data_IF_176023467507
#
_entry.id   IF_176023467507
#
_cell.length_a   1.000
_cell.length_b   1.000
_cell.length_c   1.000
_cell.angle_alpha   90.00
_cell.angle_beta   90.00
_cell.angle_gamma   90.00
#
_symmetry.space_group_name_H-M   'P 1'
#
loop_
_entity.id
_entity.type
_entity.pdbx_description
1 polymer ?
#
# COMPACT_ATOMS: atom_id res chain seq x y z
N UNK A 1 51.05 2.83 -1.65
CA UNK A 1 50.64 1.92 -1.74
C UNK A 1 49.11 2.27 -2.65
N UNK A 2 49.95 2.54 -4.08
CA UNK A 2 48.67 2.33 -5.01
C UNK A 2 47.41 1.50 -4.84
N UNK A 3 46.34 1.49 -4.11
CA UNK A 3 45.51 0.45 -4.49
C UNK A 3 45.03 0.75 -6.43
N UNK A 4 45.45 -0.08 -7.68
CA UNK A 4 44.88 0.20 -8.62
C UNK A 4 43.15 -0.54 -8.38
N UNK A 5 42.20 1.04 -8.60
CA UNK A 5 41.25 0.48 -8.79
C UNK A 5 40.69 -0.22 -9.91
N UNK A 6 40.21 -1.55 -10.50
CA UNK A 6 39.73 -2.32 -11.13
C UNK A 6 38.25 -1.38 -11.48
N UNK A 7 37.83 -1.03 -12.36
CA UNK A 7 36.88 -0.70 -12.42
C UNK A 7 36.13 -1.73 -13.06
N UNK A 8 35.17 -2.97 -11.97
CA UNK A 8 34.14 -3.52 -12.61
C UNK A 8 33.33 -2.91 -13.66
N UNK A 9 32.95 -3.76 -15.04
CA UNK A 9 32.27 -2.65 -15.75
C UNK A 9 31.30 -2.11 -15.42
N UNK A 10 31.19 -1.01 -14.89
CA UNK A 10 29.95 0.27 -14.61
C UNK A 10 29.02 -0.38 -15.98
N UNK A 11 27.91 -0.25 -15.76
CA UNK A 11 26.65 -0.02 -16.56
C UNK A 11 26.45 1.29 -17.05
N UNK A 12 27.56 1.55 -17.82
CA UNK A 12 27.32 3.36 -17.86
C UNK A 12 26.23 3.41 -19.00
N UNK A 13 25.78 2.81 -20.24
CA UNK A 13 25.02 3.35 -21.13
C UNK A 13 23.86 2.89 -20.31
N UNK A 14 23.51 2.15 -19.10
CA UNK A 14 22.07 1.76 -18.10
C UNK A 14 22.12 3.36 -17.60
N UNK A 15 22.87 3.49 -17.04
CA UNK A 15 23.52 4.98 -15.81
C UNK A 15 22.95 6.20 -17.12
N UNK A 16 23.39 5.80 -18.07
CA UNK A 16 23.64 7.07 -19.45
C UNK A 16 21.56 7.59 -19.64
N UNK A 17 21.67 6.18 -20.03
CA UNK A 17 19.56 6.00 -20.15
C UNK A 17 18.95 6.49 -18.76
N UNK A 18 19.41 6.11 -18.01
CA UNK A 18 18.55 6.48 -16.73
C UNK A 18 18.79 8.18 -16.06
N UNK A 19 19.66 8.25 -16.63
CA UNK A 19 20.25 9.94 -16.41
C UNK A 19 19.33 11.20 -17.28
N UNK A 20 18.90 10.02 -18.63
CA UNK A 20 18.18 10.72 -20.24
C UNK A 20 16.67 11.10 -19.06
N UNK A 21 16.20 9.57 -18.68
CA UNK A 21 15.42 9.61 -18.64
C UNK A 21 14.68 10.49 -17.16
N UNK A 22 15.64 10.57 -15.90
CA UNK A 22 15.67 11.50 -15.14
C UNK A 22 15.25 12.73 -15.50
N UNK A 23 16.11 13.38 -16.56
CA UNK A 23 16.37 14.93 -17.02
C UNK A 23 14.71 15.01 -17.47
N UNK A 24 14.01 13.92 -18.45
CA UNK A 24 12.52 14.22 -19.01
C UNK A 24 11.52 14.39 -17.96
N UNK A 25 11.59 13.42 -17.25
CA UNK A 25 10.71 13.58 -15.73
C UNK A 25 10.96 14.82 -15.01
N UNK A 26 12.10 15.66 -15.12
CA UNK A 26 12.38 16.93 -14.45
C UNK A 26 11.61 18.08 -15.14
N UNK A 27 12.10 17.70 -16.79
CA UNK A 27 11.36 18.79 -17.39
C UNK A 27 10.02 18.70 -17.70
N UNK A 28 9.53 17.48 -17.35
CA UNK A 28 7.82 16.97 -17.80
C UNK A 28 7.36 17.90 -16.22
N UNK A 29 7.98 18.01 -15.09
CA UNK A 29 7.84 18.63 -13.63
C UNK A 29 7.87 20.41 -13.99
N UNK A 30 8.69 20.64 -14.38
CA UNK A 30 8.92 21.80 -14.95
C UNK A 30 7.57 22.34 -15.65
N UNK A 31 7.41 21.77 -16.70
CA UNK A 31 6.34 22.16 -17.72
C UNK A 31 5.11 21.93 -17.14
N UNK A 32 4.65 21.09 -16.49
CA UNK A 32 3.47 21.26 -15.38
C UNK A 32 3.56 22.42 -14.29
N UNK A 33 4.29 22.39 -13.63
CA UNK A 33 4.81 23.73 -12.65
C UNK A 33 4.64 24.75 -13.43
N UNK A 34 4.74 25.37 -14.83
CA UNK A 34 4.82 26.52 -15.55
C UNK A 34 2.89 26.49 -16.28
N UNK A 35 2.40 25.37 -16.22
CA UNK A 35 1.18 25.20 -16.79
C UNK A 35 0.19 26.06 -15.39
N UNK A 36 0.35 25.15 -14.06
CA UNK A 36 0.15 26.08 -12.73
C UNK A 36 -0.07 27.17 -12.36
N UNK A 37 1.37 27.82 -12.42
CA UNK A 37 1.75 29.28 -12.03
C UNK A 37 1.24 30.03 -12.96
N UNK A 38 0.91 29.61 -14.33
CA UNK A 38 0.45 31.05 -15.65
C UNK A 38 0.79 31.81 -15.61
N UNK A 39 1.89 31.79 -15.46
CA UNK A 39 2.59 33.36 -15.10
C UNK A 39 2.08 34.18 -14.17
N UNK A 40 2.17 34.00 -13.03
CA UNK A 40 1.44 34.24 -11.79
C UNK A 40 0.31 35.01 -11.74
N UNK A 41 -0.88 34.46 -12.80
CA UNK A 41 -1.93 35.26 -12.94
C UNK A 41 -2.80 34.09 -12.09
N UNK A 42 -3.89 34.87 -11.37
CA UNK A 42 -4.81 34.17 -10.76
C UNK A 42 -5.50 33.47 -11.71
N UNK A 43 -5.62 32.96 -12.49
CA UNK A 43 -6.44 31.66 -13.20
C UNK A 43 -6.07 30.27 -12.75
N UNK A 44 -6.94 29.55 -12.82
CA UNK A 44 -6.70 28.11 -12.90
C UNK A 44 -6.69 27.43 -14.42
N UNK A 45 -5.48 26.95 -14.90
CA UNK A 45 -5.69 26.20 -16.21
C UNK A 45 -6.52 24.83 -15.96
N UNK A 46 -7.62 24.98 -17.15
CA UNK A 46 -8.20 23.92 -17.47
C UNK A 46 -8.02 22.42 -17.13
N UNK A 47 -8.74 21.59 -16.20
CA UNK A 47 -8.38 20.71 -16.08
C UNK A 47 -7.79 19.45 -17.01
N UNK A 48 -8.47 19.61 -17.90
CA UNK A 48 -7.89 18.51 -18.89
C UNK A 48 -6.55 18.64 -19.41
N UNK A 49 -6.22 20.13 -19.31
CA UNK A 49 -4.41 20.29 -19.40
C UNK A 49 -3.81 19.56 -18.68
N UNK A 50 -4.26 19.59 -17.01
CA UNK A 50 -3.55 19.59 -16.08
C UNK A 50 -3.37 17.64 -16.19
N UNK A 51 -4.50 16.73 -16.69
CA UNK A 51 -4.84 16.08 -16.40
C UNK A 51 -3.63 15.35 -17.19
N UNK A 52 -3.94 15.86 -18.77
CA UNK A 52 -2.85 15.62 -19.71
C UNK A 52 -1.28 15.54 -19.10
N UNK A 53 -0.77 16.86 -18.64
CA UNK A 53 0.69 16.39 -18.52
C UNK A 53 0.86 16.03 -16.68
N UNK A 54 0.25 15.58 -16.44
CA UNK A 54 -0.03 14.63 -14.91
C UNK A 54 0.19 13.08 -15.66
N UNK A 55 -0.67 12.35 -16.96
CA UNK A 55 -0.76 11.54 -17.49
C UNK A 55 0.62 11.24 -18.11
N UNK A 56 1.38 11.88 -18.81
CA UNK A 56 2.50 12.25 -19.42
C UNK A 56 3.90 12.07 -17.93
N UNK A 57 3.41 12.54 -17.28
CA UNK A 57 4.39 12.50 -15.70
C UNK A 57 4.49 11.10 -15.14
N UNK A 58 3.30 10.51 -15.01
CA UNK A 58 3.00 9.06 -14.77
C UNK A 58 3.93 8.02 -15.59
N UNK A 59 3.67 8.42 -17.00
CA UNK A 59 3.95 7.66 -18.00
C UNK A 59 5.74 7.20 -18.14
N UNK A 60 6.10 8.28 -17.65
CA UNK A 60 7.91 8.55 -17.74
C UNK A 60 7.88 8.11 -16.40
N UNK A 61 7.54 8.65 -15.25
CA UNK A 61 7.79 8.02 -13.77
C UNK A 61 7.73 6.44 -14.06
N UNK A 62 6.95 5.58 -14.40
CA UNK A 62 6.72 4.31 -14.64
C UNK A 62 7.38 3.89 -15.37
N UNK A 63 8.15 4.24 -16.29
CA UNK A 63 8.78 4.06 -17.27
C UNK A 63 10.35 4.19 -16.48
N UNK A 64 10.78 4.84 -15.99
CA UNK A 64 11.86 4.85 -15.01
C UNK A 64 11.78 4.10 -14.09
N UNK A 65 10.76 3.68 -13.12
CA UNK A 65 11.02 2.92 -12.26
C UNK A 65 10.95 1.70 -12.81
N UNK A 66 10.74 1.13 -14.06
CA UNK A 66 10.65 -0.28 -14.73
C UNK A 66 12.29 -0.06 -15.29
N UNK A 67 12.56 0.61 -15.63
CA UNK A 67 14.49 0.85 -15.79
C UNK A 67 15.23 0.40 -15.00
N UNK A 68 14.72 1.18 -13.48
CA UNK A 68 15.32 0.93 -12.61
C UNK A 68 15.22 -0.54 -11.95
N UNK A 69 14.23 -1.27 -11.75
CA UNK A 69 13.63 -2.53 -11.35
C UNK A 69 14.55 -3.90 -12.82
N UNK A 70 14.77 -3.54 -13.93
CA UNK A 70 14.88 -4.26 -15.10
C UNK A 70 16.29 -4.81 -14.72
N UNK A 71 16.44 -6.18 -14.52
CA UNK A 71 17.26 -6.93 -14.33
C UNK A 71 18.68 -6.64 -15.37
N UNK A 72 19.55 -6.11 -15.43
CA UNK A 72 20.91 -6.10 -16.13
C UNK A 72 20.77 -7.68 -16.68
N UNK A 73 20.84 -7.43 -18.30
CA UNK A 73 21.23 -8.44 -19.32
C UNK A 73 22.13 -9.07 -18.79
N UNK A 74 21.61 -10.21 -18.43
CA UNK A 74 23.24 -11.13 -18.19
C UNK A 74 23.80 -10.99 -19.53
N UNK A 75 25.26 -11.12 -19.07
CA UNK A 75 25.89 -11.16 -19.80
C UNK A 75 26.60 -12.69 -20.38
N UNK A 76 26.22 -13.13 -21.55
CA UNK A 76 26.80 -14.37 -21.93
C UNK A 76 28.48 -14.60 -21.77
N UNK A 77 28.87 -15.12 -20.58
CA UNK A 77 30.11 -14.98 -20.05
C UNK A 77 30.62 -16.30 -20.82
N UNK A 78 31.32 -16.52 -21.53
CA UNK A 78 31.97 -17.80 -22.03
C UNK A 78 33.17 -18.51 -21.31
N UNK A 79 32.93 -19.13 -20.30
CA UNK A 79 34.07 -20.33 -19.96
C UNK A 79 34.76 -20.99 -20.39
N UNK A 80 35.76 -20.73 -20.02
CA UNK A 80 37.23 -21.31 -20.50
C UNK A 80 37.25 -22.67 -21.35
N UNK A 81 36.17 -23.40 -20.88
CA UNK A 81 35.92 -24.63 -21.90
C UNK A 81 34.50 -24.42 -23.32
N UNK A 82 34.32 -23.13 -23.08
CA UNK A 82 32.97 -23.06 -24.21
C UNK A 82 31.53 -23.52 -24.37
N UNK A 83 31.68 -24.20 -23.06
CA UNK A 83 30.27 -23.89 -22.12
C UNK A 83 29.62 -22.86 -21.80
N UNK A 84 28.34 -22.83 -22.73
CA UNK A 84 27.97 -21.81 -22.47
C UNK A 84 27.40 -22.02 -20.52
N UNK A 85 27.82 -21.36 -19.70
CA UNK A 85 27.25 -21.28 -18.22
C UNK A 85 26.39 -20.12 -18.49
N UNK A 86 25.43 -20.68 -18.01
CA UNK A 86 23.98 -19.46 -17.29
C UNK A 86 24.20 -19.13 -16.44
N UNK A 87 25.26 -17.72 -16.60
CA UNK A 87 25.10 -17.21 -15.12
C UNK A 87 24.22 -16.46 -14.81
N UNK A 88 23.84 -16.81 -13.24
CA UNK A 88 22.69 -16.53 -12.13
C UNK A 88 22.59 -15.43 -12.98
N UNK A 89 20.84 -15.36 -12.62
CA UNK A 89 20.31 -13.76 -13.52
C UNK A 89 21.22 -12.73 -12.07
N UNK A 90 21.92 -11.90 -13.39
CA UNK A 90 22.49 -11.15 -12.37
C UNK A 90 21.29 -9.85 -11.66
N UNK A 91 21.30 -9.92 -10.19
CA UNK A 91 20.56 -9.26 -9.57
C UNK A 91 20.44 -7.48 -10.13
N UNK A 92 19.69 -6.65 -9.77
CA UNK A 92 19.39 -5.48 -10.13
C UNK A 92 21.21 -4.41 -9.59
N UNK A 93 21.81 -4.11 -11.10
CA UNK A 93 23.22 -4.05 -11.33
C UNK A 93 23.42 -2.45 -10.70
N UNK A 94 22.21 -2.21 -10.35
CA UNK A 94 22.48 -1.07 -9.41
C UNK A 94 22.87 -0.68 -7.89
N UNK A 95 22.06 -2.00 -7.30
CA UNK A 95 22.34 -2.51 -6.01
C UNK A 95 23.81 -2.65 -5.30
N UNK A 96 24.79 -3.31 -6.26
CA UNK A 96 25.31 -3.18 -6.30
C UNK A 96 26.71 -1.78 -6.46
N UNK A 97 25.90 -0.97 -6.86
CA UNK A 97 27.22 0.10 -7.04
C UNK A 97 26.99 1.02 -6.09
N UNK A 98 28.49 1.22 -5.26
CA UNK A 98 29.07 2.11 -4.34
C UNK A 98 29.44 3.49 -5.15
N UNK A 99 29.03 4.74 -4.13
CA UNK A 99 29.23 6.12 -4.88
C UNK A 99 30.05 6.57 -3.52
N UNK A 100 31.33 6.63 -3.92
CA UNK A 100 32.44 7.55 -3.29
C UNK A 100 32.95 8.57 -4.20
N UNK A 101 33.28 9.75 -3.19
CA UNK A 101 33.96 10.86 -4.09
C UNK A 101 35.39 10.42 -4.28
N UNK A 102 35.80 10.43 -5.68
CA UNK A 102 37.21 10.03 -6.24
C UNK A 102 38.14 11.44 -6.05
N UNK A 103 37.60 12.42 -6.14
CA UNK A 103 38.50 13.74 -5.52
C UNK A 103 38.80 14.11 -4.22
N UNK A 104 39.98 14.18 -3.61
CA UNK A 104 40.48 14.37 -2.52
C UNK A 104 39.71 16.04 -2.03
N UNK A 105 38.94 15.88 -0.66
CA UNK A 105 38.06 17.17 -0.12
C UNK A 105 38.31 17.20 0.70
N UNK A 106 38.11 18.62 1.10
CA UNK A 106 38.22 18.83 2.63
C UNK A 106 36.76 18.35 3.14
N UNK A 107 37.20 18.14 4.73
CA UNK A 107 35.95 17.36 5.44
C UNK A 107 34.56 18.57 5.59
N UNK A 108 35.01 19.91 5.69
CA UNK A 108 33.88 20.78 5.36
C UNK A 108 33.12 20.69 3.67
N UNK A 109 33.85 20.52 3.41
CA UNK A 109 33.23 20.72 1.71
C UNK A 109 32.39 19.49 1.60
N UNK A 110 33.32 18.76 2.10
CA UNK A 110 32.20 17.34 2.23
C UNK A 110 31.05 17.17 2.62
N UNK A 111 30.86 17.39 3.65
CA UNK A 111 30.13 17.57 4.67
C UNK A 111 28.86 18.91 4.07
N UNK A 112 29.06 19.62 3.24
CA UNK A 112 28.09 20.87 3.09
C UNK A 112 27.69 20.40 1.49
N UNK A 113 28.90 19.90 0.63
CA UNK A 113 28.02 19.67 -0.95
C UNK A 113 27.68 18.71 -1.47
N UNK A 114 28.62 17.72 -0.58
CA UNK A 114 28.09 16.23 -1.23
C UNK A 114 27.16 15.42 -0.33
N UNK A 115 27.57 15.45 1.34
CA UNK A 115 26.66 14.69 2.23
C UNK A 115 25.03 15.15 2.12
N UNK A 116 24.90 15.84 1.67
CA UNK A 116 23.19 16.11 1.59
C UNK A 116 22.50 15.48 0.22
N UNK A 117 23.43 15.34 -0.77
CA UNK A 117 23.13 15.05 -2.07
C UNK A 117 23.60 13.72 -2.00
N UNK A 118 24.37 12.49 -0.82
CA UNK A 118 24.84 11.24 -1.47
C UNK A 118 23.40 11.04 -0.34
N UNK A 119 23.14 11.79 0.77
CA UNK A 119 21.78 11.65 1.71
C UNK A 119 21.14 11.08 1.41
N UNK A 120 20.60 9.35 1.58
CA UNK A 120 19.48 8.72 1.01
C UNK A 120 18.57 9.20 2.24
N UNK A 121 18.26 10.15 2.51
CA UNK A 121 17.07 11.10 3.67
C UNK A 121 15.38 10.69 2.98
N UNK A 122 14.71 10.18 3.02
CA UNK A 122 13.35 9.82 2.52
C UNK A 122 12.76 11.39 3.09
N UNK A 123 12.05 11.65 2.50
CA UNK A 123 11.17 13.04 3.04
C UNK A 123 10.30 12.60 4.18
N UNK A 124 9.71 13.75 5.01
CA UNK A 124 9.40 13.37 6.77
C UNK A 124 7.67 12.35 6.06
N UNK A 125 7.19 13.08 4.80
CA UNK A 125 6.26 12.83 4.56
C UNK A 125 5.86 11.24 4.27
N UNK A 126 6.89 10.56 3.54
CA UNK A 126 7.21 9.35 2.82
C UNK A 126 7.31 8.65 4.36
N UNK A 127 8.39 9.24 5.38
CA UNK A 127 8.24 8.63 6.70
C UNK A 127 7.13 8.26 7.12
N UNK A 128 6.12 9.04 7.19
CA UNK A 128 4.86 9.00 8.39
C UNK A 128 4.14 8.14 7.22
N UNK A 129 4.12 8.26 6.06
CA UNK A 129 2.78 7.17 5.40
C UNK A 129 3.75 6.05 5.14
N UNK A 130 5.14 5.77 5.29
CA UNK A 130 5.26 4.54 5.69
C UNK A 130 5.45 3.34 7.06
N UNK A 131 5.25 4.35 8.26
CA UNK A 131 5.25 4.33 9.55
C UNK A 131 3.61 4.12 9.42
N UNK A 132 2.57 4.67 9.12
CA UNK A 132 1.02 4.41 9.23
C UNK A 132 0.77 2.96 8.44
N UNK A 133 1.53 2.82 6.97
CA UNK A 133 1.38 1.35 6.26
C UNK A 133 1.69 0.17 6.88
N UNK A 134 3.22 0.43 7.44
CA UNK A 134 3.54 -0.67 8.83
C UNK A 134 2.53 -1.15 9.62
N UNK A 135 2.16 0.36 10.53
CA UNK A 135 1.09 0.00 11.42
C UNK A 135 -0.42 -0.53 11.05
N UNK A 136 -0.79 -0.37 10.06
CA UNK A 136 -2.23 -1.04 9.39
C UNK A 136 -1.87 -2.21 9.26
N UNK A 137 -0.39 -2.71 8.76
CA UNK A 137 -0.23 -4.06 8.15
C UNK A 137 0.13 -4.40 9.63
N UNK A 138 0.75 -4.72 10.53
CA UNK A 138 1.04 -4.91 11.76
C UNK A 138 -0.43 -5.19 12.51
N UNK A 139 -1.30 -3.84 12.14
CA UNK A 139 -2.50 -4.46 13.11
C UNK A 139 -3.64 -5.79 12.19
N UNK A 140 -3.15 -6.32 11.48
CA UNK A 140 -3.81 -7.46 10.60
C UNK A 140 -2.79 -8.20 10.53
N UNK A 141 -1.49 -8.62 11.29
CA UNK A 141 -0.60 -9.55 10.93
C UNK A 141 -1.09 -10.53 12.46
N UNK A 142 -1.07 -11.97 12.44
CA UNK A 142 -0.87 -12.50 13.59
C UNK A 142 0.19 -12.43 14.10
N UNK A 143 0.95 -12.64 13.47
CA UNK A 143 2.54 -11.81 14.48
C UNK A 143 3.00 -10.71 15.13
N UNK A 144 1.45 -9.76 14.55
CA UNK A 144 1.87 -8.37 14.99
C UNK A 144 2.98 -7.76 14.28
N UNK A 145 3.52 -7.86 13.35
CA UNK A 145 4.81 -7.75 12.80
C UNK A 145 6.35 -7.70 13.29
N UNK A 146 7.02 -6.43 13.53
CA UNK A 146 7.78 -6.56 13.92
C UNK A 146 7.90 -6.07 15.25
N UNK A 147 6.46 -5.29 15.74
CA UNK A 147 5.87 -5.01 17.23
C UNK A 147 6.15 -6.46 18.11
N UNK A 148 5.76 -7.13 17.55
CA UNK A 148 5.30 -8.67 17.91
C UNK A 148 6.43 -9.87 18.79
N UNK A 149 7.61 -9.60 17.36
CA UNK A 149 8.90 -9.66 17.94
C UNK A 149 9.73 -8.92 18.92
N UNK A 150 9.05 -7.50 18.78
CA UNK A 150 10.00 -6.58 19.83
C UNK A 150 9.59 -6.85 21.45
N UNK A 151 8.38 -8.03 21.10
CA UNK A 151 7.67 -8.32 22.54
C UNK A 151 6.82 -6.86 23.19
N UNK A 152 6.30 -6.19 22.69
CA UNK A 152 6.04 -4.60 22.78
C UNK A 152 4.35 -4.71 23.06
N UNK A 153 3.89 -6.15 22.01
CA UNK A 153 2.54 -6.87 22.55
C UNK A 153 2.84 -7.97 22.05
N UNK A 154 2.00 -9.02 23.12
CA UNK A 154 2.02 -9.98 23.30
C UNK A 154 0.72 -10.73 22.63
N UNK A 155 0.82 -11.43 21.51
CA UNK A 155 -0.36 -11.90 20.83
C UNK A 155 -1.23 -13.02 21.18
N UNK A 156 -1.95 -12.18 21.10
CA UNK A 156 -3.43 -13.31 21.50
C UNK A 156 -3.11 -14.93 21.38
N UNK A 157 -2.98 -15.74 22.67
CA UNK A 157 -2.90 -17.06 22.34
C UNK A 157 -3.76 -17.64 21.18
N UNK A 158 -2.91 -18.31 21.05
CA UNK A 158 -3.54 -19.07 19.44
C UNK A 158 -4.83 -20.44 20.53
N UNK A 159 -5.39 -20.83 20.22
CA UNK A 159 -5.86 -21.96 21.10
C UNK A 159 -5.26 -23.40 21.09
N UNK A 160 -4.61 -23.22 22.56
CA UNK A 160 -4.33 -24.61 23.12
C UNK A 160 -2.42 -24.75 23.54
N UNK A 161 -1.96 -23.05 23.14
CA UNK A 161 -0.36 -23.24 23.32
C UNK A 161 -0.01 -22.05 24.07
N UNK A 162 1.15 -22.29 24.41
CA UNK A 162 1.88 -21.08 25.47
C UNK A 162 2.27 -19.84 24.36
N UNK A 163 2.34 -18.88 24.86
CA UNK A 163 2.32 -17.91 23.80
C UNK A 163 4.09 -17.77 23.39
N UNK A 164 4.33 -18.33 21.92
CA UNK A 164 5.34 -18.25 22.18
C UNK A 164 5.84 -16.62 21.47
N UNK A 165 6.80 -15.93 21.66
CA UNK A 165 7.05 -14.61 20.95
C UNK A 165 7.33 -14.85 19.63
N UNK A 166 6.50 -14.59 18.59
CA UNK A 166 6.73 -14.63 16.59
C UNK A 166 8.33 -13.86 16.63
N UNK A 167 9.16 -15.00 16.35
CA UNK A 167 10.56 -14.68 15.53
C UNK A 167 10.58 -13.97 13.74
N UNK A 168 11.17 -13.19 13.74
CA UNK A 168 12.14 -12.81 12.72
C UNK A 168 11.53 -13.10 11.38
N UNK A 169 11.50 -14.67 11.28
CA UNK A 169 11.58 -15.59 10.27
C UNK A 169 9.70 -16.37 10.06
N UNK A 170 9.04 -15.62 11.50
CA UNK A 170 7.54 -16.02 11.37
C UNK A 170 7.04 -15.04 10.40
N UNK A 171 7.30 -13.50 10.65
CA UNK A 171 6.72 -12.41 10.63
C UNK A 171 7.50 -12.47 8.66
N UNK A 172 8.66 -12.74 8.28
CA UNK A 172 8.85 -12.93 6.95
C UNK A 172 7.71 -14.05 5.76
N UNK A 173 7.55 -15.07 6.96
CA UNK A 173 7.01 -16.13 6.26
C UNK A 173 5.29 -16.00 6.01
N UNK A 174 5.03 -14.88 7.07
CA UNK A 174 3.69 -14.76 7.02
C UNK A 174 3.35 -12.93 6.25
N UNK A 175 4.13 -12.33 5.94
CA UNK A 175 4.52 -11.14 5.23
C UNK A 175 4.21 -11.90 3.51
N UNK A 176 5.49 -13.04 3.42
CA UNK A 176 5.32 -13.77 2.45
C UNK A 176 4.20 -14.69 1.66
N UNK A 177 3.42 -15.14 2.47
CA UNK A 177 2.20 -15.52 2.33
C UNK A 177 1.17 -14.64 2.62
N UNK A 178 0.78 -13.62 2.81
CA UNK A 178 -0.19 -12.53 2.82
C UNK A 178 -0.23 -11.79 1.15
N UNK A 179 1.32 -11.62 0.81
CA UNK A 179 1.63 -11.62 -0.53
C UNK A 179 1.19 -12.45 -1.78
N UNK A 180 1.46 -13.61 -1.30
CA UNK A 180 1.08 -14.68 -2.62
C UNK A 180 -0.67 -14.63 -2.54
N UNK A 181 -1.14 -14.91 -1.32
CA UNK A 181 -2.58 -14.62 -1.01
C UNK A 181 -3.13 -13.44 -2.04
N UNK A 182 -2.51 -12.03 -1.49
CA UNK A 182 -3.16 -10.73 -2.43
C UNK A 182 -3.01 -10.99 -3.58
N UNK A 183 -1.96 -11.58 -4.37
CA UNK A 183 -0.97 -11.70 -5.95
C UNK A 183 -2.32 -12.50 -6.37
N UNK A 184 -2.61 -13.89 -5.82
CA UNK A 184 -3.44 -14.88 -6.27
C UNK A 184 -5.09 -14.20 -6.66
N UNK A 185 -5.43 -13.11 -5.66
CA UNK A 185 -6.62 -12.42 -5.73
C UNK A 185 -6.78 -11.16 -6.89
N UNK A 186 -5.78 -10.79 -7.12
CA UNK A 186 -5.38 -9.82 -8.04
C UNK A 186 -5.05 -10.56 -9.43
N UNK A 187 -5.04 -11.61 -9.12
CA UNK A 187 -4.56 -12.31 -10.43
C UNK A 187 -6.19 -12.63 -10.93
N UNK A 188 -7.01 -13.60 -10.41
CA UNK A 188 -8.36 -13.78 -10.74
C UNK A 188 -9.20 -12.31 -10.85
N UNK A 189 -8.78 -11.66 -10.13
CA UNK A 189 -9.91 -10.06 -10.53
C UNK A 189 -9.26 -9.75 -11.89
N UNK A 190 -7.95 -9.58 -12.30
CA UNK A 190 -7.75 -8.95 -13.88
C UNK A 190 -8.00 -10.50 -15.03
N UNK A 191 -8.26 -11.64 -14.51
CA UNK A 191 -8.58 -12.67 -15.76
C UNK A 191 -10.12 -12.52 -15.42
N UNK A 192 -10.73 -12.04 -14.59
CA UNK A 192 -12.25 -12.02 -14.98
C UNK A 192 -12.44 -10.48 -15.42
N UNK A 193 -12.02 -9.88 -15.30
CA UNK A 193 -12.22 -8.41 -16.18
C UNK A 193 -11.96 -8.66 -17.34
N UNK A 194 -10.69 -9.60 -17.60
CA UNK A 194 -10.67 -9.57 -19.27
C UNK A 194 -11.50 -10.61 -19.86
N UNK A 195 -11.96 -11.83 -18.95
CA UNK A 195 -13.29 -12.24 -19.36
C UNK A 195 -14.84 -11.40 -19.99
N UNK A 196 -14.75 -10.59 -19.46
CA UNK A 196 -15.89 -9.61 -19.24
C UNK A 196 -15.62 -8.28 -20.80
N UNK A 197 -14.05 -8.38 -20.71
CA UNK A 197 -13.77 -7.08 -21.94
C UNK A 197 -14.17 -7.99 -23.13
N UNK A 198 -14.35 -9.09 -23.13
CA UNK A 198 -14.16 -10.14 -24.73
C UNK A 198 -15.43 -10.64 -24.75
N UNK A 199 -16.42 -10.89 -23.63
CA UNK A 199 -17.80 -11.28 -23.53
C UNK A 199 -18.90 -9.58 -24.00
N UNK A 200 -18.35 -8.66 -23.46
CA UNK A 200 -18.82 -7.62 -24.06
C UNK A 200 -18.34 -6.28 -24.88
N UNK A 201 -18.47 -6.27 -26.28
CA UNK A 201 -18.20 -5.73 -26.93
C UNK A 201 -18.30 -3.59 -26.95
N UNK A 202 -17.69 -3.70 -26.03
CA UNK A 202 -17.65 -2.00 -25.09
C UNK A 202 -17.84 -0.72 -26.14
N UNK A 203 -16.67 -1.19 -27.41
CA UNK A 203 -17.07 -0.57 -28.70
C UNK A 203 -18.18 -0.26 -29.60
N UNK A 204 -19.11 -1.71 -29.30
CA UNK A 204 -20.38 -1.77 -30.32
C UNK A 204 -21.10 -0.99 -29.23
N UNK A 205 -21.63 0.19 -29.60
CA UNK A 205 -22.62 0.56 -28.82
C UNK A 205 -23.45 -0.44 -28.45
N UNK A 206 -24.18 -0.56 -27.60
CA UNK A 206 -25.48 -1.01 -27.52
C UNK A 206 -26.64 -0.82 -28.21
N UNK A 207 -26.55 -1.04 -29.22
CA UNK A 207 -27.67 -1.40 -30.74
C UNK A 207 -28.76 -1.99 -29.61
N UNK A 208 -30.01 -0.86 -29.17
CA UNK A 208 -30.73 -1.64 -28.57
C UNK A 208 -31.59 -2.79 -29.10
N UNK A 209 -31.51 -3.41 -28.69
CA UNK A 209 -32.42 -4.85 -28.60
C UNK A 209 -33.15 -5.44 -27.69
N UNK A 210 -32.95 -4.57 -26.47
CA UNK A 210 -34.60 -4.26 -26.15
C UNK A 210 -35.46 -2.72 -25.73
N UNK A 211 -35.72 -2.77 -27.31
CA UNK A 211 -36.85 -1.82 -27.50
C UNK A 211 -37.62 -1.54 -25.73
N UNK A 212 -37.53 -0.80 -25.17
CA UNK A 212 -37.79 -0.27 -24.09
C UNK A 212 -39.56 0.09 -24.20
N UNK A 213 -40.81 -0.72 -23.46
CA UNK A 213 -42.17 -0.47 -24.08
C UNK A 213 -42.14 1.41 -23.20
N UNK A 214 -42.70 1.97 -24.30
CA UNK A 214 -43.50 3.34 -24.29
C UNK A 214 -43.25 3.84 -22.56
N UNK A 215 -42.44 4.99 -22.57
CA UNK A 215 -43.21 6.27 -22.09
C UNK A 215 -43.57 6.41 -19.99
N UNK A 216 -42.46 6.09 -19.45
CA UNK A 216 -42.76 6.37 -18.05
C UNK A 216 -42.57 7.84 -18.22
N UNK A 217 -43.06 8.46 -18.45
CA UNK A 217 -43.67 10.16 -18.78
C UNK A 217 -43.10 10.36 -17.34
N UNK A 218 -42.26 10.41 -16.56
CA UNK A 218 -41.43 11.38 -15.36
C UNK A 218 -41.98 12.73 -15.17
N UNK A 219 -42.97 13.35 -15.07
CA UNK A 219 -43.75 14.15 -14.89
C UNK A 219 -43.45 15.10 -13.46
N UNK A 220 -42.61 16.11 -13.37
CA UNK A 220 -41.85 16.62 -12.08
C UNK A 220 -43.15 17.28 -11.32
N UNK A 221 -44.68 17.40 -12.09
CA UNK A 221 -45.70 18.39 -11.58
C UNK A 221 -46.87 17.54 -10.89
N UNK A 222 -46.63 16.51 -11.14
CA UNK A 222 -47.19 15.18 -10.20
C UNK A 222 -47.26 14.55 -8.82
N UNK A 223 -45.95 15.37 -8.03
CA UNK A 223 -46.00 14.91 -7.12
C UNK A 223 -46.43 15.96 -5.38
N UNK A 224 -47.06 17.18 -5.95
CA UNK A 224 -47.10 18.06 -4.89
C UNK A 224 -48.83 17.43 -4.80
N UNK A 225 -49.56 17.51 -3.78
CA UNK A 225 -51.12 17.90 -3.21
C UNK A 225 -50.91 19.10 -2.73
N UNK A 226 -51.38 20.07 -3.57
CA UNK A 226 -51.74 21.14 -3.16
C UNK A 226 -52.43 21.50 -2.09
N UNK A 227 -52.33 21.48 -0.69
CA UNK A 227 -53.40 21.29 0.42
C UNK A 227 -53.14 23.11 0.80
N UNK A 228 -54.44 23.59 0.35
CA UNK A 228 -54.43 25.37 0.36
C UNK A 228 -54.09 25.64 1.95
N UNK A 229 -53.43 26.79 2.12
CA UNK A 229 -53.90 27.91 2.86
C UNK A 229 -53.83 28.09 4.00
N UNK A 230 -52.92 28.67 4.92
CA UNK A 230 -52.97 29.61 5.88
C UNK A 230 -51.27 30.67 5.82
N UNK A 231 -51.43 31.86 5.54
CA UNK A 231 -52.48 32.91 6.00
C UNK A 231 -51.37 33.76 6.97
N UNK A 232 -50.14 34.46 7.08
CA UNK A 232 -49.32 34.98 7.51
C UNK A 232 -48.38 35.26 9.08
N UNK A 233 -47.86 35.86 9.03
CA UNK A 233 -47.16 35.77 10.19
C UNK A 233 -45.75 35.73 10.02
N UNK A 234 -44.76 36.80 10.22
CA UNK A 234 -43.62 37.18 11.08
C UNK A 234 -43.69 36.25 12.33
N UNK A 235 -42.67 36.07 12.61
CA UNK A 235 -41.69 36.04 13.90
C UNK A 235 -40.41 35.25 13.80
N UNK A 236 -39.35 35.99 13.80
CA UNK A 236 -38.31 35.67 14.84
C UNK A 236 -38.29 34.02 15.78
N UNK A 237 -37.20 33.16 15.24
CA UNK A 237 -36.62 32.47 16.50
C UNK A 237 -35.24 31.66 15.68
N UNK A 238 -33.91 31.74 16.32
CA UNK A 238 -32.89 30.99 16.38
C UNK A 238 -33.05 29.99 17.13
N UNK A 239 -32.82 28.29 16.13
CA UNK A 239 -32.57 27.70 17.30
C UNK A 239 -31.74 26.50 16.66
N UNK A 240 -30.26 26.89 16.88
CA UNK A 240 -29.39 25.99 16.49
C UNK A 240 -29.45 24.37 16.86
N UNK A 241 -29.53 23.48 16.78
CA UNK A 241 -29.15 21.99 16.66
C UNK A 241 -28.64 20.98 16.25
N UNK A 242 -27.56 20.21 17.10
CA UNK A 242 -26.78 19.68 17.00
C UNK A 242 -26.81 18.83 15.71
N UNK A 243 -26.23 18.60 14.75
CA UNK A 243 -26.10 16.99 13.86
C UNK A 243 -25.49 16.09 14.42
N UNK A 244 -26.83 15.27 15.11
CA UNK A 244 -26.35 13.83 15.44
C UNK A 244 -26.31 13.28 14.32
N UNK A 245 -25.00 12.06 14.51
CA UNK A 245 -24.55 11.18 13.81
C UNK A 245 -26.10 9.77 13.70
N UNK A 246 -26.65 10.24 12.15
CA UNK A 246 -26.84 8.73 12.16
C UNK A 246 -26.01 7.94 10.80
N UNK A 247 -25.01 6.64 11.79
CA UNK A 247 -24.35 6.22 10.69
C UNK A 247 -25.01 4.82 10.32
N UNK A 248 -25.99 4.32 9.67
CA UNK A 248 -26.78 3.28 9.51
C UNK A 248 -25.69 2.23 8.70
N UNK A 249 -24.84 1.88 9.32
CA UNK A 249 -24.15 0.41 8.53
C UNK A 249 -25.01 -0.95 8.80
N UNK A 250 -26.07 -1.30 8.00
CA UNK A 250 -26.90 -2.17 7.91
C UNK A 250 -26.94 -2.46 6.55
N UNK A 251 -25.39 -3.48 6.50
CA UNK A 251 -25.04 -4.34 5.32
C UNK A 251 -24.92 -5.57 5.49
N UNK A 252 -25.57 -6.63 5.22
CA UNK A 252 -25.24 -7.94 4.80
C UNK A 252 -25.13 -9.03 5.51
N UNK A 253 -25.81 -9.83 6.30
CA UNK A 253 -26.04 -11.25 6.46
C UNK A 253 -26.10 -12.20 5.42
N UNK A 254 -25.10 -12.54 5.10
CA UNK A 254 -25.36 -13.48 3.54
C UNK A 254 -25.59 -14.94 4.36
N UNK A 255 -26.47 -15.55 4.77
CA UNK A 255 -26.96 -16.48 5.36
C UNK A 255 -27.03 -17.82 4.19
N UNK A 256 -25.51 -18.29 4.00
CA UNK A 256 -25.20 -19.45 3.14
C UNK A 256 -26.00 -20.78 3.35
N UNK A 257 -26.86 -20.93 3.47
CA UNK A 257 -27.95 -21.96 3.43
C UNK A 257 -28.37 -22.57 2.24
N UNK A 258 -27.68 -23.40 1.67
CA UNK A 258 -28.21 -24.62 0.73
C UNK A 258 -27.52 -26.17 1.23
N UNK A 259 -29.03 -26.54 1.96
CA UNK A 259 -29.12 -28.06 1.98
C UNK A 259 -29.08 -28.54 0.36
N UNK A 260 -28.46 -29.39 0.29
CA UNK A 260 -28.73 -30.80 -0.86
C UNK A 260 -28.29 -32.20 -0.13
N UNK A 261 -29.20 -32.70 -0.11
CA UNK A 261 -30.01 -34.07 -0.01
C UNK A 261 -29.07 -35.25 -0.76
N UNK A 262 -28.12 -35.95 -0.43
CA UNK A 262 -28.31 -37.20 -0.65
C UNK A 262 -27.45 -37.94 0.81
N UNK A 263 -28.19 -39.50 1.02
CA UNK A 263 -28.14 -40.28 1.91
C UNK A 263 -26.79 -40.86 1.23
N UNK A 264 -25.76 -41.46 2.56
CA UNK A 264 -25.50 -42.56 2.41
C UNK A 264 -25.18 -42.51 4.47
N UNK A 265 -25.87 -43.71 5.15
CA UNK A 265 -25.94 -44.52 6.45
C UNK A 265 -24.96 -44.27 6.81
N UNK A 266 -24.38 -44.09 8.27
CA UNK A 266 -23.69 -44.85 9.38
C UNK A 266 -23.67 -43.98 10.41
N UNK A 267 -24.43 -44.44 11.53
CA UNK A 267 -24.36 -43.99 13.22
C UNK A 267 -23.55 -45.22 13.89
N UNK A 268 -23.86 -45.13 15.32
CA UNK A 268 -22.78 -44.17 16.07
C UNK A 268 -22.49 -44.72 17.10
N UNK A 269 -21.19 -43.96 17.80
CA UNK A 269 -20.61 -44.14 19.26
C UNK A 269 -19.22 -43.34 19.44
N UNK A 270 -19.18 -42.95 20.67
CA UNK A 270 -19.55 -42.67 21.80
C UNK A 270 -18.99 -41.41 22.66
N UNK A 271 -19.54 -40.70 23.87
CA UNK A 271 -18.69 -39.62 24.91
C UNK A 271 -19.10 -40.74 25.82
N UNK A 272 -18.39 -40.63 26.83
CA UNK A 272 -18.68 -40.28 28.11
C UNK A 272 -17.35 -39.62 28.58
N UNK A 273 -17.54 -38.37 29.84
CA UNK A 273 -16.50 -37.24 30.21
C UNK A 273 -16.20 -37.49 31.88
N UNK A 274 -15.63 -36.54 32.19
CA UNK A 274 -15.14 -37.02 33.81
C UNK A 274 -13.99 -36.56 33.68
N UNK A 275 -12.49 -36.21 34.55
CA UNK A 275 -12.78 -35.26 35.43
C UNK A 275 -11.31 -34.35 35.64
N UNK A 276 -11.76 -33.14 36.64
CA UNK A 276 -11.61 -32.97 37.71
C UNK A 276 -9.90 -32.92 38.25
N UNK A 277 -9.81 -31.50 38.78
CA UNK A 277 -8.18 -31.40 39.68
C UNK A 277 -8.30 -30.17 38.82
N UNK A 278 -8.38 -29.14 39.84
CA UNK A 278 -7.82 -28.56 41.05
C UNK A 278 -6.21 -28.77 41.24
N UNK A 279 -5.99 -27.12 40.77
CA UNK A 279 -4.73 -27.01 41.68
C UNK A 279 -4.75 -25.45 41.78
N UNK A 280 -4.51 -24.68 42.85
CA UNK A 280 -4.65 -23.97 43.49
C UNK A 280 -2.88 -23.08 43.46
N UNK A 281 -2.36 -22.35 42.96
CA UNK A 281 -1.43 -22.35 43.58
C UNK A 281 -1.53 -20.49 43.82
N UNK A 282 -1.15 -20.04 45.10
CA UNK A 282 -1.03 -18.57 45.44
C UNK A 282 -0.51 -16.91 44.84
N UNK A 283 -0.44 -15.99 45.38
CA UNK A 283 -0.23 -15.23 44.97
C UNK A 283 1.06 -14.60 45.20
N UNK A 284 2.54 -14.53 44.40
CA UNK A 284 3.75 -14.02 45.30
C UNK A 284 3.26 -12.33 44.90
N UNK A 285 2.99 -11.45 45.59
CA UNK A 285 3.57 -10.33 45.85
C UNK A 285 4.89 -9.91 45.71
N UNK A 286 5.02 -8.72 45.17
CA UNK A 286 6.20 -8.35 45.12
C UNK A 286 6.06 -6.82 44.87
N UNK A 287 6.57 -5.87 46.22
CA UNK A 287 6.14 -4.23 47.18
C UNK A 287 6.94 -3.66 45.87
N UNK A 288 5.95 -2.35 45.68
CA UNK A 288 6.39 -1.20 45.59
C UNK A 288 7.33 -0.81 46.30
N UNK A 289 8.57 0.20 45.87
CA UNK A 289 9.21 0.65 46.81
C UNK A 289 9.27 2.18 46.33
N UNK A 290 9.22 3.32 46.36
CA UNK A 290 8.99 4.63 45.54
C UNK A 290 10.80 5.21 46.17
N UNK A 291 11.67 5.70 45.07
CA UNK A 291 12.59 6.94 45.50
C UNK A 291 12.20 7.91 45.09
N UNK A 292 12.08 8.71 45.93
CA UNK A 292 11.73 10.55 46.05
C UNK A 292 13.18 11.34 45.87
N UNK A 293 13.07 12.37 45.34
CA UNK A 293 14.40 13.19 45.65
C UNK A 293 15.46 13.65 45.02
N UNK A 294 16.00 14.56 43.70
CA UNK A 294 16.48 15.67 44.05
C UNK A 294 15.56 16.16 42.83
N UNK A 295 15.80 17.49 42.56
CA UNK A 295 16.35 19.13 42.89
C UNK A 295 16.76 19.36 42.96
N UNK A 296 17.81 20.15 42.09
CA UNK A 296 18.76 21.17 42.24
C UNK A 296 19.07 21.97 40.92
N UNK A 297 18.37 23.09 40.25
CA UNK A 297 19.12 24.04 40.58
C UNK A 297 20.85 24.32 40.31
N UNK A 298 20.97 24.51 38.61
CA UNK A 298 21.72 25.63 38.55
C UNK A 298 21.19 25.60 36.77
#
# INVERSE_FOLDING_TARGET
>A
MTSSFSPSPLPVDQLESLRFKANQIIDSIYVLQRTIEAGNQNYMPAWPDILSKYNMLLSQTHNFSTALAAPAAAALSFGPNGVPHVGRPSGNPYAALSLHPSVAMSDMQLDTEVIPLLRNQQTTDVLRMENESVRRLSSHMATRGALGVLGTVVPPPALGGAPRKPEHEDVLRECDSIRAEHDQRVERAVRAVAMLRDKFELRQRVAVEVEEPEELSWDPRIGMPSDARAAGGDDDAGMETEGTSGDDEDEDVVEGELVDTNMTTDSPAAVPPSSGGLFAFAPASVTVTPSTNDVNMF
#
